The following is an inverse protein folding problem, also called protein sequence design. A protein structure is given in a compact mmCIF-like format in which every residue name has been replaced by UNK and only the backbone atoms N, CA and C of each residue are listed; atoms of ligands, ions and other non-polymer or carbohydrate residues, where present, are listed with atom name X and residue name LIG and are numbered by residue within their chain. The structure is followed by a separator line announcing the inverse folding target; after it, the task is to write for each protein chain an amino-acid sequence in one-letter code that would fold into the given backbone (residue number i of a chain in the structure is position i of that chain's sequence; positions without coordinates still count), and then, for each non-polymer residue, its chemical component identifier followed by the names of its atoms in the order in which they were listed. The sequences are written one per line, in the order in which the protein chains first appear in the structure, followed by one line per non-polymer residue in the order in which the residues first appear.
data_IF_471512569614
#
_entry.id   IF_471512569614
#
_cell.length_a   1.000
_cell.length_b   1.000
_cell.length_c   1.000
_cell.angle_alpha   90.00
_cell.angle_beta   90.00
_cell.angle_gamma   90.00
#
_symmetry.space_group_name_H-M   'P 1'
#
loop_
_entity.id
_entity.type
_entity.pdbx_description
1 polymer ?
#
# COMPACT_ATOMS: atom_id res chain seq x y z
N UNK A 1 -17.12 12.63 -6.56
CA UNK A 1 -16.35 11.54 -5.77
C UNK A 1 -16.39 10.13 -6.94
N UNK A 2 -15.36 9.34 -7.00
CA UNK A 2 -15.10 8.30 -7.79
C UNK A 2 -13.85 7.44 -6.95
N UNK A 3 -14.73 6.18 -6.85
CA UNK A 3 -14.35 4.75 -5.75
C UNK A 3 -13.42 3.89 -6.87
N UNK A 4 -13.98 4.05 -8.22
CA UNK A 4 -13.00 3.51 -9.55
C UNK A 4 -11.83 4.08 -9.65
N UNK A 5 -11.60 5.42 -9.24
CA UNK A 5 -10.72 6.52 -9.29
C UNK A 5 -9.18 5.64 -8.08
N UNK A 6 -9.83 5.11 -7.19
CA UNK A 6 -8.95 5.29 -6.07
C UNK A 6 -8.28 3.92 -5.94
N UNK A 7 -9.48 2.89 -6.59
CA UNK A 7 -8.70 1.73 -6.89
C UNK A 7 -7.77 1.51 -7.95
N UNK A 8 -7.99 2.66 -9.11
CA UNK A 8 -6.71 2.60 -10.37
C UNK A 8 -5.49 2.66 -9.58
N UNK A 9 -6.24 3.66 -8.96
CA UNK A 9 -4.62 4.71 -7.95
C UNK A 9 -3.93 3.36 -6.95
N UNK A 10 -4.95 2.60 -6.42
CA UNK A 10 -4.03 1.56 -5.88
C UNK A 10 -3.15 0.12 -6.61
N UNK A 11 -3.94 -0.24 -7.69
CA UNK A 11 -3.40 -1.16 -8.74
C UNK A 11 -2.69 -0.24 -8.91
N UNK A 12 -1.89 0.58 -9.51
CA UNK A 12 -1.16 1.37 -10.14
C UNK A 12 0.12 0.81 -9.10
N UNK A 13 -0.40 1.44 -7.65
CA UNK A 13 0.64 1.03 -6.44
C UNK A 13 1.45 -0.30 -6.35
N UNK A 14 -0.01 -1.30 -6.67
CA UNK A 14 0.60 -2.79 -6.35
C UNK A 14 1.91 -3.01 -7.77
N UNK A 15 1.42 -2.49 -8.90
CA UNK A 15 1.81 -2.90 -9.66
C UNK A 15 3.42 -2.53 -9.86
N UNK A 16 3.69 -0.84 -9.54
CA UNK A 16 5.05 -0.34 -8.87
C UNK A 16 5.78 -1.03 -7.77
N UNK A 17 5.30 -1.70 -6.81
CA UNK A 17 5.39 -2.62 -5.82
C UNK A 17 5.96 -3.31 -5.95
N UNK A 18 5.69 -4.16 -6.97
CA UNK A 18 5.83 -5.93 -7.72
C UNK A 18 6.77 -5.36 -8.55
N UNK A 19 7.11 -4.20 -9.32
CA UNK A 19 8.09 -4.04 -10.08
C UNK A 19 9.12 -3.47 -9.55
N UNK A 20 9.47 -3.27 -8.65
CA UNK A 20 10.33 -1.81 -7.44
C UNK A 20 10.89 -1.13 -7.74
N UNK A 21 9.60 -0.33 -8.78
CA UNK A 21 9.38 0.92 -9.13
C UNK A 21 9.55 1.97 -8.20
N UNK A 22 10.04 2.26 -7.12
CA UNK A 22 10.17 3.51 -6.22
C UNK A 22 9.97 4.61 -6.95
N UNK A 23 10.09 5.08 -8.03
CA UNK A 23 9.69 6.02 -8.72
C UNK A 23 8.33 6.33 -9.05
N UNK A 24 7.65 5.71 -9.16
CA UNK A 24 6.16 5.16 -9.76
C UNK A 24 5.38 5.13 -8.54
N UNK A 25 6.33 4.28 -7.14
CA UNK A 25 5.53 4.69 -5.93
C UNK A 25 5.53 5.75 -5.01
N UNK A 26 7.04 6.57 -5.69
CA UNK A 26 6.75 7.89 -4.95
C UNK A 26 5.79 8.87 -5.79
N UNK A 27 5.47 8.28 -7.04
CA UNK A 27 4.05 9.75 -7.62
C UNK A 27 2.94 9.45 -7.53
N UNK A 28 2.85 8.11 -6.03
CA UNK A 28 1.49 8.15 -6.19
C UNK A 28 1.43 8.13 -4.16
N UNK A 29 2.55 8.76 -3.90
CA UNK A 29 2.67 9.35 -2.34
C UNK A 29 2.62 10.73 -2.15
N UNK A 30 1.74 11.31 -1.18
CA UNK A 30 1.50 12.85 -0.95
C UNK A 30 2.80 12.87 0.44
N UNK A 31 4.00 12.98 -0.20
CA UNK A 31 4.81 13.76 1.01
C UNK A 31 4.44 14.99 1.92
N UNK A 32 4.69 14.72 3.05
CA UNK A 32 5.33 13.65 4.29
C UNK A 32 4.50 12.62 4.56
N UNK A 33 5.09 11.49 4.38
CA UNK A 33 3.95 10.30 4.72
C UNK A 33 3.68 9.96 5.98
N UNK A 34 2.51 9.94 6.41
CA UNK A 34 2.11 9.61 7.58
C UNK A 34 2.24 7.80 7.99
N UNK A 35 3.21 7.58 8.58
CA UNK A 35 3.74 5.96 9.05
C UNK A 35 2.92 5.71 10.31
N UNK A 36 1.87 4.97 10.53
CA UNK A 36 0.93 4.99 11.79
C UNK A 36 1.52 3.12 12.02
N UNK A 37 2.27 2.96 13.20
CA UNK A 37 2.94 1.53 13.16
C UNK A 37 3.10 1.92 15.16
N UNK A 38 3.49 0.51 15.57
CA UNK A 38 3.62 0.49 16.90
C UNK A 38 3.27 1.57 18.63
N UNK A 39 2.54 1.98 18.13
CA UNK A 39 1.53 3.37 18.93
C UNK A 39 1.92 4.47 18.58
N UNK A 40 2.40 4.37 18.03
CA UNK A 40 3.20 6.03 17.12
C UNK A 40 2.64 6.18 15.87
N UNK A 41 2.76 7.79 15.49
CA UNK A 41 2.62 8.09 13.84
C UNK A 41 4.22 8.99 14.12
N UNK A 42 4.54 8.26 12.75
CA UNK A 42 6.28 8.94 12.58
C UNK A 42 5.41 9.63 10.70
N UNK A 43 6.14 11.15 10.49
CA UNK A 43 6.17 11.93 9.48
C UNK A 43 7.03 11.33 8.85
N UNK A 44 6.99 10.41 7.00
CA UNK A 44 8.21 10.22 6.48
C UNK A 44 8.55 10.56 5.82
N UNK A 45 9.54 11.06 4.60
CA UNK A 45 9.83 11.62 3.61
C UNK A 45 9.94 10.82 2.59
N UNK A 46 10.42 9.83 2.77
CA UNK A 46 10.85 8.55 1.55
C UNK A 46 9.30 7.39 2.21
N UNK A 47 9.36 6.60 0.85
CA UNK A 47 8.76 5.57 1.59
C UNK A 47 9.08 4.60 1.81
N UNK A 48 8.35 3.93 3.47
CA UNK A 48 9.19 2.87 4.21
C UNK A 48 9.40 1.70 3.68
N UNK A 49 8.55 1.16 2.94
CA UNK A 49 8.65 -0.07 2.57
C UNK A 49 9.53 -0.48 0.85
N UNK A 50 10.74 -0.85 1.31
CA UNK A 50 11.59 -0.81 -0.34
C UNK A 50 11.05 -2.38 -0.94
N UNK A 51 10.48 -2.73 -1.93
CA UNK A 51 10.41 -4.21 -2.58
C UNK A 51 11.64 -4.68 -2.74
N UNK A 52 12.82 -3.99 -2.77
CA UNK A 52 14.63 -4.58 -3.28
C UNK A 52 14.70 -5.44 -1.61
N UNK A 53 14.19 -4.68 -1.00
CA UNK A 53 14.80 -4.98 0.77
C UNK A 53 14.09 -6.45 1.37
N UNK A 54 12.38 -5.94 0.93
CA UNK A 54 12.18 -7.92 0.81
C UNK A 54 12.45 -8.67 0.71
N UNK A 55 13.09 -8.07 -0.85
CA UNK A 55 13.16 -9.40 -1.34
C UNK A 55 14.37 -9.88 -0.73
N UNK A 56 15.54 -9.20 -0.25
CA UNK A 56 16.71 -9.96 0.17
C UNK A 56 16.51 -10.62 1.61
N UNK A 57 15.63 -9.53 1.95
CA UNK A 57 15.53 -9.94 4.01
C UNK A 57 14.47 -11.50 4.21
N UNK A 58 13.27 -11.45 2.92
CA UNK A 58 12.15 -12.61 3.12
C UNK A 58 12.40 -13.80 2.19
N UNK A 59 13.21 -13.45 1.20
CA UNK A 59 13.13 -14.18 0.03
C UNK A 59 11.87 -13.65 -0.87
N UNK A 60 11.31 -12.66 -0.81
CA UNK A 60 10.07 -12.43 -1.58
C UNK A 60 10.07 -12.38 -2.82
N UNK A 61 9.01 -13.24 -3.59
CA UNK A 61 9.44 -12.95 -5.80
C UNK A 61 7.87 -11.96 -5.55
N UNK A 62 7.11 -12.78 -5.24
CA UNK A 62 5.60 -11.54 -5.47
C UNK A 62 4.88 -11.89 -4.48
N UNK A 63 3.75 -11.77 -5.02
CA UNK A 63 2.13 -11.57 -3.66
C UNK A 63 1.40 -11.64 -4.85
N UNK A 64 -0.06 -12.73 -3.70
CA UNK A 64 -0.89 -13.00 -4.79
C UNK A 64 -1.90 -13.35 -4.03
N UNK A 65 -3.42 -13.44 -4.25
CA UNK A 65 -4.64 -13.01 -3.49
C UNK A 65 -4.67 -12.16 -3.21
N UNK A 66 -5.06 -11.34 -3.58
CA UNK A 66 -5.01 -9.76 -2.83
C UNK A 66 -6.43 -9.50 -2.86
N UNK A 67 -7.13 -8.87 -1.84
CA UNK A 67 -7.96 -8.66 -1.39
C UNK A 67 -7.85 -6.76 -1.01
N UNK A 68 -8.30 -6.44 -1.62
CA UNK A 68 -9.05 -4.96 -0.90
C UNK A 68 -10.12 -4.41 -1.23
N UNK A 69 -10.78 -2.86 -0.32
CA UNK A 69 -11.81 -2.88 -0.33
C UNK A 69 -11.60 -1.31 -0.49
N UNK A 70 -12.18 -0.25 -0.34
CA UNK A 70 -12.08 1.44 -0.31
C UNK A 70 -13.41 1.27 0.48
N UNK A 71 -12.99 1.85 1.68
CA UNK A 71 -14.52 1.68 2.83
C UNK A 71 -14.88 3.14 3.24
N UNK A 72 -14.03 3.90 3.31
CA UNK A 72 -14.93 5.47 2.79
C UNK A 72 -14.63 5.92 1.77
N UNK A 73 -15.12 6.94 1.69
CA UNK A 73 -14.48 8.52 0.36
C UNK A 73 -15.62 9.44 0.50
N UNK A 74 -14.70 10.39 0.48
CA UNK A 74 -15.44 11.74 0.39
C UNK A 74 -15.09 12.63 -1.29
N UNK A 75 -15.19 13.82 -1.17
CA UNK A 75 -14.39 14.78 -2.04
C UNK A 75 -13.11 14.84 -1.82
N UNK A 76 -12.64 14.53 -0.73
CA UNK A 76 -11.45 14.83 -0.99
C UNK A 76 -10.21 13.53 -0.25
N UNK A 77 -10.51 12.59 0.01
CA UNK A 77 -10.44 11.93 1.07
C UNK A 77 -10.78 10.09 0.57
N UNK A 78 -9.90 8.93 1.22
CA UNK A 78 -10.30 7.44 0.84
C UNK A 78 -9.43 6.75 1.78
N UNK A 79 -10.56 6.41 2.26
CA UNK A 79 -10.18 4.98 2.97
C UNK A 79 -9.95 3.61 2.31
N UNK A 80 -9.06 3.14 1.99
CA UNK A 80 -8.68 1.46 1.57
C UNK A 80 -7.91 0.62 2.33
N UNK A 81 -8.91 -0.58 3.07
CA UNK A 81 -8.06 -1.57 3.40
C UNK A 81 -7.69 -2.82 2.49
N UNK A 82 -6.26 -3.06 3.17
CA UNK A 82 -5.99 -4.20 2.18
C UNK A 82 -6.36 -5.35 2.94
N UNK A 83 -7.43 -6.67 2.51
CA UNK A 83 -8.17 -7.01 3.68
C UNK A 83 -7.00 -8.47 3.79
N UNK A 84 -6.38 -8.71 2.76
CA UNK A 84 -5.45 -9.75 2.82
C UNK A 84 -4.57 -9.71 1.62
N UNK A 85 -3.32 -9.96 1.73
CA UNK A 85 -2.45 -10.72 0.61
C UNK A 85 -1.65 -11.75 1.25
N UNK A 86 -0.87 -12.29 -0.02
CA UNK A 86 0.00 -13.66 0.46
C UNK A 86 1.61 -13.12 -0.12
N UNK A 87 2.46 -13.42 0.59
CA UNK A 87 3.66 -12.76 -0.23
C UNK A 87 4.02 -14.09 -0.17
N UNK A 88 4.38 -14.62 -1.40
CA UNK A 88 5.30 -15.86 -1.74
C UNK A 88 6.69 -16.08 -2.50
N UNK A 89 7.22 -16.99 -2.42
CA UNK A 89 8.64 -17.09 -2.68
C UNK A 89 8.59 -17.57 -4.09
N UNK A 90 9.61 -17.64 -4.79
CA UNK A 90 9.96 -18.15 -6.39
C UNK A 90 8.96 -19.34 -6.63
N UNK A 91 9.27 -20.37 -5.46
CA UNK A 91 8.65 -21.44 -5.82
C UNK A 91 7.22 -21.50 -5.60
N UNK A 92 6.44 -20.44 -5.03
CA UNK A 92 5.68 -20.54 -4.80
C UNK A 92 4.30 -20.68 -3.42
N UNK A 93 5.79 -21.15 -2.32
CA UNK A 93 5.41 -21.25 -0.89
C UNK A 93 5.45 -19.92 -0.33
N UNK A 94 4.19 -19.60 0.29
CA UNK A 94 3.85 -18.69 1.29
C UNK A 94 4.82 -18.48 2.12
N UNK A 95 5.41 -16.88 2.27
CA UNK A 95 5.98 -16.44 3.50
C UNK A 95 4.76 -15.67 4.74
N UNK A 96 4.12 -14.75 4.23
CA UNK A 96 3.24 -14.84 5.35
C UNK A 96 2.19 -13.55 5.02
N UNK A 97 0.92 -13.63 5.18
CA UNK A 97 0.10 -12.57 4.77
C UNK A 97 0.30 -11.61 5.49
N UNK A 98 -0.52 -10.57 4.16
CA UNK A 98 -0.38 -8.89 4.82
C UNK A 98 -1.46 -8.10 4.71
N UNK A 99 -1.41 -7.33 5.73
CA UNK A 99 -3.13 -6.85 5.55
C UNK A 99 -2.64 -4.83 5.87
N UNK A 100 -3.09 -3.84 5.35
CA UNK A 100 -2.54 -2.86 5.51
C UNK A 100 -3.87 -1.87 5.21
N UNK A 101 -3.90 -0.84 6.13
CA UNK A 101 -4.53 0.40 5.59
C UNK A 101 -3.98 1.86 5.34
N UNK A 102 -4.99 2.36 4.24
CA UNK A 102 -4.27 3.31 3.44
C UNK A 102 -5.41 4.60 3.47
N UNK A 103 -4.84 5.68 3.56
CA UNK A 103 -5.78 7.07 3.76
C UNK A 103 -4.95 7.72 2.25
N UNK A 104 -6.01 8.01 1.25
CA UNK A 104 -5.83 8.81 0.04
C UNK A 104 -6.23 9.79 0.10
N UNK A 105 -5.76 10.86 -0.46
CA UNK A 105 -5.87 12.27 -0.77
C UNK A 105 -6.18 12.83 -1.93
N UNK A 106 -6.92 13.36 -2.47
CA UNK A 106 -7.16 13.81 -3.96
C UNK A 106 -6.66 15.22 -4.29
N UNK A 107 -5.50 14.84 -5.04
CA UNK A 107 -5.10 16.06 -5.72
C UNK A 107 -5.00 16.43 -7.04
N UNK A 108 -4.30 17.83 -7.05
CA UNK A 108 -4.17 18.07 -8.74
C UNK A 108 -3.77 17.12 -9.58
N UNK A 109 -3.14 15.99 -8.92
CA UNK A 109 -2.18 15.29 -10.32
C UNK A 109 -3.29 13.99 -9.64
N UNK A 110 -4.10 13.84 -9.18
CA UNK A 110 -4.88 12.54 -8.94
C UNK A 110 -5.00 12.18 -7.77
N UNK A 111 -5.46 10.97 -7.21
CA UNK A 111 -5.29 10.28 -6.35
C UNK A 111 -3.73 10.07 -4.95
N UNK A 112 -3.39 10.23 -4.36
CA UNK A 112 -2.24 9.61 -3.51
C UNK A 112 -2.64 9.49 -2.24
N UNK A 113 -1.76 8.30 -1.55
CA UNK A 113 -1.35 8.09 -1.00
C UNK A 113 -1.12 9.21 0.18
N UNK A 114 -1.51 9.25 1.37
CA UNK A 114 -0.94 9.91 2.27
C UNK A 114 -0.48 9.71 3.99
N UNK A 115 -1.04 8.22 4.47
CA UNK A 115 -0.73 7.61 5.22
C UNK A 115 -1.03 6.20 5.19
N UNK A 116 -0.25 5.35 5.61
CA UNK A 116 -0.34 3.97 6.02
C UNK A 116 -0.41 3.17 7.14
N UNK A 117 -1.38 2.69 7.54
CA UNK A 117 -1.25 1.55 9.12
C UNK A 117 -1.29 0.34 8.80
N UNK A 118 -0.45 -0.28 9.76
CA UNK A 118 -0.28 -1.30 9.92
C UNK A 118 -0.98 -1.67 10.88
N UNK A 119 -2.05 -2.52 10.16
CA UNK A 119 -2.90 -3.07 10.67
C UNK A 119 -3.44 -5.09 10.23
N UNK A 120 -3.90 -5.32 11.17
CA UNK A 120 -4.38 -6.65 11.16
C UNK A 120 -5.76 -7.17 10.75
N UNK A 121 -6.39 -7.87 10.00
CA UNK A 121 -7.77 -7.85 9.87
C UNK A 121 -8.43 -8.80 10.61
N UNK A 122 -8.97 -8.76 11.37
CA UNK A 122 -9.46 -10.37 12.13
C UNK A 122 -10.74 -10.85 11.20
N UNK A 123 -10.36 -12.20 11.40
CA UNK A 123 -11.67 -13.43 10.96
C UNK A 123 -12.92 -13.44 11.63
#
# INVERSE_FOLDING_TARGET
MSKAEVIQAYERYLQAFLADDLAAIDALVQYPLAYIGDGKVSMLDEYPIKPSALMAAKDWHTSVDMEFEVIGISETKAHLILKRGTRVRRDGSPIEDVFAFYAWTKTEQGWKMFAVSDVTVPC
#
